data_IF_758757025373
#
_entry.id   IF_758757025373
#
_cell.length_a   1.000
_cell.length_b   1.000
_cell.length_c   1.000
_cell.angle_alpha   90.00
_cell.angle_beta   90.00
_cell.angle_gamma   90.00
#
_symmetry.space_group_name_H-M   'P 1'
#
loop_
_entity.id
_entity.type
_entity.pdbx_description
1 polymer ?
#
# COMPACT_ATOMS: atom_id res chain seq x y z
N UNK A 1 0.64 5.04 28.32
CA UNK A 1 -0.15 3.80 28.12
C UNK A 1 0.32 3.25 26.66
N UNK A 2 1.06 2.28 26.25
CA UNK A 2 0.22 2.06 24.52
C UNK A 2 -0.18 0.70 25.17
N UNK A 3 -2.16 0.84 24.56
CA UNK A 3 -2.93 -0.10 24.92
C UNK A 3 -2.68 -1.60 23.77
N UNK A 4 -2.93 -2.72 24.42
CA UNK A 4 -2.05 -3.46 24.22
C UNK A 4 -3.12 -4.67 23.05
N UNK A 5 -3.74 -3.73 22.16
CA UNK A 5 -4.41 -4.40 20.82
C UNK A 5 -3.44 -4.84 20.03
N UNK A 6 -3.66 -5.70 19.28
CA UNK A 6 -2.97 -5.93 18.34
C UNK A 6 -2.75 -4.99 17.01
N UNK A 7 -1.65 -4.72 16.61
CA UNK A 7 -1.98 -3.46 15.55
C UNK A 7 -2.86 -3.70 14.19
N UNK A 8 -3.16 -3.18 13.55
CA UNK A 8 -4.09 -3.70 12.36
C UNK A 8 -3.13 -3.34 11.24
N UNK A 9 -3.49 -3.74 9.91
CA UNK A 9 -2.58 -3.59 8.79
C UNK A 9 -2.32 -2.11 8.37
N UNK A 10 -3.29 -0.68 8.67
CA UNK A 10 -3.33 0.50 8.72
C UNK A 10 -2.54 0.96 9.77
N UNK A 11 -1.99 0.30 10.69
CA UNK A 11 -1.20 0.83 11.94
C UNK A 11 0.12 0.37 11.58
N UNK A 12 0.24 -0.62 10.76
CA UNK A 12 1.50 -1.47 10.68
C UNK A 12 2.43 -0.67 9.74
N UNK A 13 1.47 -0.45 8.54
CA UNK A 13 1.99 0.31 7.33
C UNK A 13 1.90 2.70 7.45
N UNK A 14 1.26 2.79 8.38
CA UNK A 14 0.73 3.89 7.87
C UNK A 14 1.05 4.54 9.68
N UNK A 15 1.08 3.96 10.47
CA UNK A 15 1.64 4.62 11.94
C UNK A 15 2.89 4.32 12.16
N UNK A 16 3.83 5.33 12.94
CA UNK A 16 5.46 5.33 13.55
C UNK A 16 5.15 4.17 14.88
N UNK A 17 6.27 4.25 15.36
CA UNK A 17 5.95 3.65 16.84
C UNK A 17 5.07 4.81 18.12
N UNK A 18 5.46 6.02 17.60
CA UNK A 18 4.69 7.04 18.79
C UNK A 18 2.75 6.87 18.06
N UNK A 19 2.61 6.50 17.37
CA UNK A 19 1.36 6.70 16.87
C UNK A 19 0.50 7.31 15.68
N UNK A 20 1.63 8.16 15.28
CA UNK A 20 1.49 9.69 14.22
C UNK A 20 1.40 8.80 13.15
N UNK A 21 0.41 9.12 12.40
CA UNK A 21 0.14 9.00 10.68
C UNK A 21 1.66 9.06 9.84
N UNK A 22 2.02 8.21 9.23
CA UNK A 22 3.33 8.56 8.36
C UNK A 22 3.34 7.58 7.40
N UNK A 23 3.10 8.69 5.91
CA UNK A 23 3.08 7.73 4.60
C UNK A 23 4.26 7.66 4.02
N UNK A 24 5.42 8.00 4.24
CA UNK A 24 6.83 7.65 3.71
C UNK A 24 7.80 6.61 4.40
N UNK A 25 6.82 5.65 5.22
CA UNK A 25 8.03 4.74 6.17
C UNK A 25 8.16 3.63 5.17
N UNK A 26 9.84 3.00 5.75
CA UNK A 26 10.45 2.57 4.49
C UNK A 26 10.53 1.36 5.51
N UNK A 27 9.83 0.27 5.31
CA UNK A 27 9.07 -0.31 3.60
C UNK A 27 7.70 -0.45 3.48
N UNK A 28 7.42 0.55 2.56
CA UNK A 28 6.11 0.99 2.85
C UNK A 28 5.21 -0.06 1.75
N UNK A 29 4.96 -1.24 1.86
CA UNK A 29 4.61 -2.12 1.14
C UNK A 29 3.55 -2.02 0.04
N UNK A 30 2.34 -1.14 0.88
CA UNK A 30 1.17 -0.54 0.33
C UNK A 30 1.72 1.05 -1.10
N UNK A 31 2.89 1.60 -0.53
CA UNK A 31 3.18 2.56 -2.09
C UNK A 31 3.59 1.59 -2.81
N UNK A 32 4.49 0.88 -2.44
CA UNK A 32 5.74 0.32 -3.32
C UNK A 32 4.46 -0.60 -3.82
N UNK A 33 3.76 -1.22 -3.64
CA UNK A 33 2.64 -2.16 -4.87
C UNK A 33 2.00 -0.93 -5.97
N UNK A 34 1.53 -0.25 -4.78
CA UNK A 34 0.49 1.07 -5.58
C UNK A 34 1.59 1.96 -6.65
N UNK A 35 2.86 2.18 -6.57
CA UNK A 35 3.62 2.62 -7.37
C UNK A 35 4.48 1.95 -8.20
N UNK A 36 4.45 0.49 -8.14
CA UNK A 36 4.86 -0.25 -9.08
C UNK A 36 3.54 -0.95 -10.41
N UNK A 37 2.06 -1.32 -9.99
CA UNK A 37 1.29 -1.75 -10.24
C UNK A 37 1.09 -0.05 -11.55
N UNK A 38 1.20 0.94 -11.01
CA UNK A 38 0.91 2.75 -11.81
C UNK A 38 1.66 2.62 -12.76
N UNK A 39 2.96 2.02 -12.19
CA UNK A 39 4.15 2.26 -13.66
C UNK A 39 3.86 0.48 -14.55
N UNK A 40 3.15 -0.14 -14.07
CA UNK A 40 2.75 -1.46 -14.96
C UNK A 40 1.71 -0.82 -15.83
N UNK A 41 1.17 0.02 -15.83
CA UNK A 41 0.06 0.79 -16.80
C UNK A 41 0.50 1.29 -18.18
N UNK A 42 1.43 1.37 -18.07
CA UNK A 42 2.41 1.74 -19.37
C UNK A 42 2.37 1.06 -20.40
N UNK A 43 2.31 -0.15 -20.27
CA UNK A 43 2.04 -1.26 -20.71
C UNK A 43 0.50 -2.02 -20.90
N UNK A 44 0.54 -2.26 -22.01
CA UNK A 44 -1.14 -2.88 -22.99
C UNK A 44 -0.83 -4.19 -22.25
N UNK A 45 -1.12 -5.27 -20.97
CA UNK A 45 -1.67 -6.96 -20.95
C UNK A 45 -2.48 -7.10 -21.02
N UNK A 46 -3.81 -6.09 -21.11
CA UNK A 46 -5.23 -6.59 -21.38
C UNK A 46 -5.73 -7.69 -20.82
N UNK A 47 -7.29 -7.89 -20.38
CA UNK A 47 -7.71 -8.92 -19.95
C UNK A 47 -7.67 -9.10 -18.07
N UNK A 48 -7.82 -10.14 -17.43
CA UNK A 48 -7.57 -9.96 -16.48
C UNK A 48 -6.38 -9.38 -15.90
N UNK A 49 -5.32 -9.31 -15.86
CA UNK A 49 -3.82 -9.11 -15.98
C UNK A 49 -4.32 -7.29 -15.59
N UNK A 50 -4.42 -6.83 -17.02
CA UNK A 50 -4.83 -4.89 -16.50
C UNK A 50 -5.65 -4.81 -15.81
N UNK A 51 -7.19 -5.40 -15.32
CA UNK A 51 -7.84 -5.42 -14.60
C UNK A 51 -7.35 -5.10 -12.88
N UNK A 52 -6.69 -6.56 -12.69
CA UNK A 52 -5.50 -6.95 -11.25
C UNK A 52 -4.58 -5.24 -11.39
N UNK A 53 -3.79 -4.57 -12.23
CA UNK A 53 -2.99 -3.81 -11.95
C UNK A 53 -3.73 -2.34 -11.46
N UNK A 54 -5.19 -2.40 -12.27
CA UNK A 54 -6.18 -1.16 -12.14
C UNK A 54 -6.61 -1.00 -10.88
N UNK A 55 -6.76 -2.53 -9.96
CA UNK A 55 -7.56 -2.88 -8.46
C UNK A 55 -6.30 -2.12 -7.86
N UNK A 56 -5.18 -2.55 -7.88
CA UNK A 56 -3.86 -2.11 -6.92
C UNK A 56 -3.42 -0.44 -7.35
N UNK A 57 -3.86 -0.05 -8.53
CA UNK A 57 -3.26 1.27 -7.86
C UNK A 57 -4.38 2.41 -8.22
N UNK A 58 -5.54 1.91 -8.19
CA UNK A 58 -6.52 2.75 -8.33
C UNK A 58 -7.96 2.51 -6.91
N UNK A 59 -8.22 1.18 -7.11
CA UNK A 59 -9.22 -0.06 -6.14
C UNK A 59 -9.11 0.27 -4.77
#
# INVERSE_FOLDING_TARGET
MRTTAEPSFFDRFFRDEQGNIVIIQPPNLPILLWAGTTALQFFNFGGKLQTGLELFSFG
#
